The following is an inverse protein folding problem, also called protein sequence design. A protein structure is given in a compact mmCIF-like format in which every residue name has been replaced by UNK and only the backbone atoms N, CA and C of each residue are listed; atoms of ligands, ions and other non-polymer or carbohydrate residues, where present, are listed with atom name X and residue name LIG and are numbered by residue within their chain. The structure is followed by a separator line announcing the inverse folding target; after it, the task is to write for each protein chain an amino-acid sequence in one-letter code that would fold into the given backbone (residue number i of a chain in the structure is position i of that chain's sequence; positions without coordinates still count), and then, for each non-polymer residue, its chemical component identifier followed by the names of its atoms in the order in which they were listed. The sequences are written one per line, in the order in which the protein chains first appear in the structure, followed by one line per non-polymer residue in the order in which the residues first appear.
data_IF_248242948598
#
_entry.id   IF_248242948598
#
_cell.length_a   1.000
_cell.length_b   1.000
_cell.length_c   1.000
_cell.angle_alpha   90.00
_cell.angle_beta   90.00
_cell.angle_gamma   90.00
#
_symmetry.space_group_name_H-M   'P 1'
#
loop_
_entity.id
_entity.type
_entity.pdbx_description
1 polymer ?
#
# COMPACT_ATOMS: atom_id res chain seq x y z
N UNK A 1 -0.62 -18.98 -5.08
CA UNK A 1 0.60 -17.93 -4.76
C UNK A 1 -0.29 -16.22 -5.46
N UNK A 2 -0.80 -15.27 -4.40
CA UNK A 2 -1.42 -14.30 -4.31
C UNK A 2 -0.32 -13.59 -4.81
N UNK A 3 -0.35 -12.47 -6.00
CA UNK A 3 0.63 -11.27 -6.22
C UNK A 3 0.61 -10.44 -5.71
N UNK A 4 1.77 -9.54 -5.32
CA UNK A 4 2.01 -8.74 -4.18
C UNK A 4 0.64 -7.38 -4.75
N UNK A 5 0.41 -7.11 -5.69
CA UNK A 5 -0.72 -5.87 -5.66
C UNK A 5 -2.06 -6.63 -5.24
N UNK A 6 -2.39 -7.79 -5.77
CA UNK A 6 -3.28 -8.80 -4.88
C UNK A 6 -3.54 -8.12 -3.19
N UNK A 7 -2.52 -8.77 -2.70
CA UNK A 7 -2.09 -9.02 -1.40
C UNK A 7 -2.08 -7.42 -0.74
N UNK A 8 -1.20 -6.06 -1.44
CA UNK A 8 -1.67 -5.09 -1.13
C UNK A 8 -2.83 -4.38 -0.91
N UNK A 9 -3.99 -4.28 -2.17
CA UNK A 9 -5.37 -4.49 -2.16
C UNK A 9 -5.81 -4.95 -0.92
N UNK A 10 -5.46 -6.27 -0.33
CA UNK A 10 -6.32 -7.13 0.84
C UNK A 10 -5.73 -6.30 1.95
N UNK A 11 -4.47 -6.03 1.97
CA UNK A 11 -4.40 -5.37 3.04
C UNK A 11 -4.98 -4.10 3.64
N UNK A 12 -4.74 -3.14 2.81
CA UNK A 12 -5.80 -1.83 2.81
C UNK A 12 -7.28 -2.40 3.09
N UNK A 13 -7.81 -2.87 2.52
CA UNK A 13 -9.10 -3.30 3.18
C UNK A 13 -9.33 -4.00 4.25
N UNK A 14 -8.62 -4.43 4.98
CA UNK A 14 -8.04 -5.20 6.67
C UNK A 14 -8.16 -3.59 7.30
N UNK A 15 -7.14 -2.83 6.67
CA UNK A 15 -6.46 -1.33 7.64
C UNK A 15 -7.67 -0.69 7.21
N UNK A 16 -8.80 -1.08 6.92
CA UNK A 16 -10.11 0.04 6.23
C UNK A 16 -9.58 1.24 5.68
N UNK A 17 -8.53 1.19 4.80
CA UNK A 17 -8.31 2.19 3.61
C UNK A 17 -9.33 3.16 3.48
N UNK A 18 -9.16 4.50 3.53
CA UNK A 18 -10.14 5.32 3.31
C UNK A 18 -9.50 6.57 2.18
N UNK A 19 -9.86 6.82 0.93
CA UNK A 19 -9.81 8.32 0.74
C UNK A 19 -9.27 9.22 1.72
N UNK A 20 -7.78 9.82 1.20
CA UNK A 20 -7.99 11.68 2.07
C UNK A 20 -7.24 11.22 3.88
N UNK A 21 -7.27 9.73 3.72
CA UNK A 21 -6.94 9.16 5.18
C UNK A 21 -5.45 8.51 5.26
N UNK A 22 -4.07 9.18 5.48
CA UNK A 22 -2.75 8.68 5.21
C UNK A 22 -3.04 7.39 6.28
N UNK A 23 -2.16 6.16 5.49
CA UNK A 23 -2.07 5.14 5.97
C UNK A 23 -0.41 4.80 6.68
N UNK A 24 0.24 4.59 7.63
CA UNK A 24 1.23 4.10 8.07
C UNK A 24 1.63 2.92 7.13
N UNK A 25 3.04 3.31 6.85
CA UNK A 25 3.75 2.03 5.97
C UNK A 25 3.97 1.13 7.07
N UNK A 26 4.02 1.75 8.55
CA UNK A 26 4.19 0.75 9.27
C UNK A 26 3.41 -0.65 9.77
N UNK A 27 1.85 0.13 9.63
CA UNK A 27 1.09 -0.72 9.65
C UNK A 27 0.65 -1.65 8.61
N UNK A 28 1.23 -1.42 6.91
CA UNK A 28 0.49 -2.16 5.61
C UNK A 28 1.95 -2.56 6.01
N UNK A 29 3.40 -2.24 6.16
CA UNK A 29 4.79 -3.40 5.72
C UNK A 29 4.50 -4.43 6.65
N UNK A 30 4.14 -4.56 7.44
CA UNK A 30 4.70 -6.13 8.57
C UNK A 30 2.94 -7.29 7.57
N UNK A 31 2.13 -6.77 8.00
CA UNK A 31 1.10 -7.83 6.84
C UNK A 31 1.58 -8.06 5.51
N UNK A 32 2.36 -7.28 4.94
CA UNK A 32 2.81 -7.68 3.69
C UNK A 32 4.36 -8.95 3.42
N UNK A 33 5.41 -8.25 4.62
CA UNK A 33 6.33 -9.44 5.05
C UNK A 33 5.62 -10.69 5.57
N UNK A 34 4.50 -10.99 6.42
CA UNK A 34 4.08 -11.73 6.87
C UNK A 34 3.40 -12.85 5.89
N UNK A 35 2.73 -12.16 4.57
CA UNK A 35 2.25 -13.09 3.70
C UNK A 35 3.89 -13.73 2.65
N UNK A 36 5.26 -13.21 2.86
CA UNK A 36 6.02 -13.67 2.40
C UNK A 36 6.79 -12.43 1.30
N UNK A 37 6.05 -11.44 1.16
CA UNK A 37 6.97 -10.56 0.13
C UNK A 37 8.29 -9.60 0.93
N UNK A 38 9.55 -9.41 0.34
CA UNK A 38 10.31 -8.48 0.70
C UNK A 38 10.26 -7.48 0.74
N UNK A 39 10.73 -6.56 1.72
CA UNK A 39 11.08 -4.92 1.78
C UNK A 39 10.58 -4.44 0.40
N UNK A 40 11.82 -4.87 -0.61
CA UNK A 40 12.44 -3.89 -1.79
C UNK A 40 11.49 -4.57 -2.78
N UNK A 41 10.41 -5.14 -2.53
CA UNK A 41 9.52 -5.92 -3.53
C UNK A 41 7.89 -4.66 -2.91
N UNK A 42 7.37 -4.39 -2.02
CA UNK A 42 7.05 -3.36 -1.41
C UNK A 42 7.01 -1.81 -2.04
N UNK A 43 8.42 -1.66 -1.89
CA UNK A 43 9.35 -0.34 -2.11
C UNK A 43 8.86 -0.38 -3.74
N UNK A 44 9.18 -0.74 -4.23
CA UNK A 44 8.89 -0.79 -5.66
C UNK A 44 7.65 -1.04 -6.48
N UNK A 45 6.65 -1.62 -5.69
CA UNK A 45 5.32 -1.29 -5.82
C UNK A 45 4.50 -0.07 -5.42
N UNK A 46 4.87 0.18 -4.18
CA UNK A 46 4.51 1.87 -3.69
C UNK A 46 5.12 2.96 -4.72
N UNK A 47 6.27 2.80 -5.61
CA UNK A 47 6.62 3.53 -6.33
C UNK A 47 5.96 3.69 -7.90
N UNK A 48 5.80 2.31 -8.03
CA UNK A 48 4.80 2.46 -9.12
C UNK A 48 3.72 2.55 -9.02
N UNK A 49 2.77 2.39 -8.34
CA UNK A 49 1.60 3.01 -7.62
C UNK A 49 1.10 4.43 -7.76
N UNK A 50 2.53 5.07 -6.63
CA UNK A 50 2.37 6.33 -6.87
C UNK A 50 2.70 7.05 -8.67
N UNK A 51 3.45 6.26 -9.35
CA UNK A 51 3.57 6.73 -10.71
C UNK A 51 2.68 6.61 -11.54
N UNK A 52 1.88 5.34 -11.51
CA UNK A 52 0.54 5.45 -11.81
C UNK A 52 -0.72 6.64 -11.55
N UNK A 53 -0.48 7.24 -10.28
CA UNK A 53 -1.68 7.74 -9.66
C UNK A 53 -2.68 7.28 -8.87
N UNK A 54 -1.86 6.09 -8.64
CA UNK A 54 -3.25 5.37 -7.49
C UNK A 54 -2.84 5.52 -5.68
N UNK A 55 -1.76 6.05 -5.74
CA UNK A 55 -1.65 6.50 -4.11
C UNK A 55 -0.51 7.96 -4.45
N UNK A 56 -0.39 8.25 -3.51
CA UNK A 56 0.36 9.73 -3.02
C UNK A 56 1.51 9.43 -1.82
N UNK A 57 2.87 9.41 -2.15
CA UNK A 57 3.79 9.12 -1.09
C UNK A 57 3.76 10.43 -0.41
N UNK A 58 3.74 10.27 1.09
CA UNK A 58 3.88 11.76 1.93
C UNK A 58 4.72 11.38 3.07
N UNK A 59 5.21 12.23 3.62
CA UNK A 59 6.23 12.85 4.75
C UNK A 59 5.93 11.51 5.92
N UNK A 60 7.33 11.27 6.39
CA UNK A 60 6.86 10.61 7.60
C UNK A 60 6.31 9.07 7.36
N UNK A 61 6.34 7.87 6.34
CA UNK A 61 6.42 6.58 6.15
C UNK A 61 4.95 6.74 6.06
N UNK A 62 4.18 7.86 5.30
CA UNK A 62 2.55 7.33 4.86
C UNK A 62 2.30 7.79 3.40
N UNK A 63 1.60 7.21 2.91
CA UNK A 63 0.50 7.13 1.47
C UNK A 63 -0.83 7.04 2.16
N UNK A 64 -1.78 7.84 0.78
CA UNK A 64 -3.10 8.36 0.58
C UNK A 64 -3.37 7.55 -0.72
N UNK A 65 -4.56 7.18 -0.78
CA UNK A 65 -5.01 6.89 -1.88
C UNK A 65 -5.74 8.01 -2.88
N UNK A 66 -5.16 8.42 -3.79
CA UNK A 66 -5.92 9.10 -4.98
C UNK A 66 -7.11 8.91 -5.53
N UNK A 67 -7.50 8.20 -5.38
CA UNK A 67 -9.00 7.53 -5.89
C UNK A 67 -9.79 6.96 -5.20
N UNK A 68 -10.92 7.44 -4.65
CA UNK A 68 -11.72 6.43 -4.19
C UNK A 68 -11.62 5.10 -5.08
N UNK A 69 -11.54 4.03 -4.44
CA UNK A 69 -12.07 2.59 -5.37
C UNK A 69 -13.13 2.60 -4.81
N UNK A 70 -14.77 2.68 -5.58
CA UNK A 70 -15.41 2.90 -6.07
C UNK A 70 -15.81 1.09 -5.91
#
# INVERSE_FOLDING_TARGET
MTKLPDDFFEVMRDLKAEPSKPISLLELGPPLVGKGHQQEQIADLLFRLEREGVIRLLAGNRFELTKPRG
#
